data_IF_203101472332
#
_entry.id   IF_203101472332
#
_cell.length_a   1.000
_cell.length_b   1.000
_cell.length_c   1.000
_cell.angle_alpha   90.00
_cell.angle_beta   90.00
_cell.angle_gamma   90.00
#
_symmetry.space_group_name_H-M   'P 1'
#
loop_
_entity.id
_entity.type
_entity.pdbx_description
1 polymer ?
#
# COMPACT_ATOMS: atom_id res chain seq x y z
N UNK A 1 50.69 8.01 -1.80
CA UNK A 1 49.22 8.45 -1.23
C UNK A 1 48.78 9.51 -2.48
N UNK A 2 48.34 9.27 -3.04
CA UNK A 2 47.92 10.52 -4.32
C UNK A 2 47.55 11.87 -3.60
N UNK A 3 48.73 12.47 -4.25
CA UNK A 3 48.36 14.33 -4.06
C UNK A 3 47.11 14.76 -5.27
N UNK A 4 46.24 14.84 -4.71
CA UNK A 4 45.46 15.30 -5.62
C UNK A 4 45.33 16.94 -5.22
N UNK A 5 45.37 17.72 -6.78
CA UNK A 5 45.21 19.19 -6.75
C UNK A 5 43.82 19.48 -6.08
N UNK A 6 44.09 20.43 -5.60
CA UNK A 6 42.51 21.48 -5.16
C UNK A 6 41.77 22.08 -6.04
N UNK A 7 42.39 22.49 -7.31
CA UNK A 7 41.65 22.54 -8.47
C UNK A 7 40.92 21.57 -9.60
N UNK A 8 41.61 20.29 -9.61
CA UNK A 8 41.48 19.19 -10.31
C UNK A 8 40.12 18.80 -9.11
N UNK A 9 39.98 18.46 -8.35
CA UNK A 9 39.18 18.18 -7.22
C UNK A 9 37.75 19.06 -7.47
N UNK A 10 37.70 19.90 -7.10
CA UNK A 10 36.82 20.92 -7.24
C UNK A 10 36.34 20.79 -8.20
N UNK A 11 36.94 21.23 -9.80
CA UNK A 11 36.61 20.77 -11.39
C UNK A 11 35.62 19.26 -11.38
N UNK A 12 36.30 18.18 -11.10
CA UNK A 12 35.83 17.01 -11.18
C UNK A 12 34.09 16.83 -10.64
N UNK A 13 33.73 17.52 -9.06
CA UNK A 13 33.20 17.41 -8.50
C UNK A 13 31.92 18.28 -8.94
N UNK A 14 32.08 19.54 -9.56
CA UNK A 14 31.30 20.17 -10.37
C UNK A 14 30.78 19.70 -11.21
N UNK A 15 31.51 19.22 -12.06
CA UNK A 15 31.02 18.71 -13.85
C UNK A 15 30.25 17.03 -13.30
N UNK A 16 30.89 16.43 -12.16
CA UNK A 16 29.87 14.80 -12.22
C UNK A 16 28.98 15.11 -11.52
N UNK A 17 28.47 16.19 -10.36
CA UNK A 17 27.70 16.76 -10.07
C UNK A 17 26.59 17.04 -10.88
N UNK A 18 26.53 17.75 -11.91
CA UNK A 18 25.65 18.05 -13.19
C UNK A 18 25.35 16.91 -14.11
N UNK A 19 26.29 16.19 -14.32
CA UNK A 19 26.47 15.08 -15.51
C UNK A 19 25.25 13.86 -14.55
N UNK A 20 25.77 13.80 -13.37
CA UNK A 20 24.85 12.61 -12.48
C UNK A 20 23.43 13.58 -12.56
N UNK A 21 23.49 14.84 -12.06
CA UNK A 21 21.72 14.84 -11.98
C UNK A 21 21.14 15.02 -13.72
N UNK A 22 22.26 15.02 -14.54
CA UNK A 22 21.42 14.96 -15.99
C UNK A 22 21.04 13.28 -16.22
N UNK A 23 21.88 12.93 -16.34
CA UNK A 23 22.09 11.45 -16.26
C UNK A 23 20.76 10.84 -15.41
N UNK A 24 20.45 11.13 -14.13
CA UNK A 24 19.21 10.76 -13.81
C UNK A 24 17.79 10.59 -14.36
N UNK A 25 17.59 11.34 -14.91
CA UNK A 25 16.16 11.60 -15.45
C UNK A 25 16.62 10.91 -17.45
N UNK A 26 17.45 10.40 -17.05
CA UNK A 26 17.43 9.74 -18.60
C UNK A 26 16.42 7.88 -18.86
N UNK A 27 15.92 7.83 -19.46
CA UNK A 27 15.08 6.26 -19.71
C UNK A 27 15.79 4.97 -20.25
N UNK A 28 16.90 5.41 -19.53
CA UNK A 28 18.10 4.27 -18.74
C UNK A 28 17.52 3.23 -17.33
N UNK A 29 17.67 2.08 -17.21
CA UNK A 29 18.02 1.39 -16.02
C UNK A 29 19.38 1.42 -15.55
N UNK A 30 19.34 3.03 -14.34
CA UNK A 30 20.68 3.25 -14.09
C UNK A 30 20.33 3.54 -12.11
N UNK A 31 21.22 3.47 -11.39
CA UNK A 31 21.46 3.26 -10.42
C UNK A 31 22.21 4.39 -9.64
N UNK A 32 21.66 5.56 -8.51
CA UNK A 32 22.19 6.89 -8.18
C UNK A 32 22.98 6.74 -6.92
N UNK A 33 22.91 5.42 -6.43
CA UNK A 33 24.32 5.08 -5.33
C UNK A 33 25.48 5.75 -5.58
N UNK A 34 26.46 5.10 -6.42
CA UNK A 34 27.53 4.74 -6.65
C UNK A 34 27.89 6.54 -7.21
N UNK A 35 27.20 7.21 -7.95
CA UNK A 35 27.06 8.45 -8.69
C UNK A 35 27.21 9.61 -7.35
N UNK A 36 26.49 9.70 -6.35
CA UNK A 36 25.93 10.00 -5.01
C UNK A 36 27.48 10.02 -4.51
N UNK A 37 27.90 8.73 -4.04
CA UNK A 37 29.28 8.70 -2.98
C UNK A 37 30.28 9.13 -3.87
N UNK A 38 30.34 9.04 -4.97
CA UNK A 38 31.63 9.76 -5.53
C UNK A 38 31.43 11.19 -5.33
N UNK A 39 30.42 11.38 -5.80
CA UNK A 39 30.35 13.51 -5.66
C UNK A 39 30.46 13.52 -4.12
N UNK A 40 29.79 12.64 -3.10
CA UNK A 40 30.51 13.40 -1.79
C UNK A 40 31.78 12.63 -1.42
N UNK A 41 32.26 11.46 -1.88
CA UNK A 41 33.99 11.43 -1.47
C UNK A 41 34.70 12.18 -2.27
N UNK A 42 34.54 13.27 -3.57
CA UNK A 42 34.76 14.21 -3.96
C UNK A 42 35.27 15.27 -2.87
N UNK A 43 34.02 15.61 -2.84
CA UNK A 43 33.46 16.85 -1.85
C UNK A 43 34.18 16.67 -0.52
N UNK A 44 34.04 15.31 0.03
CA UNK A 44 35.11 15.21 1.37
C UNK A 44 36.67 15.38 1.32
N UNK A 45 37.23 14.80 0.26
CA UNK A 45 38.60 15.13 0.01
C UNK A 45 38.77 16.60 0.08
N UNK A 46 37.73 16.81 -0.87
CA UNK A 46 38.56 18.52 -1.36
C UNK A 46 38.18 19.67 0.26
N UNK A 47 37.05 19.30 0.79
CA UNK A 47 37.52 19.96 2.55
C UNK A 47 38.38 19.20 3.09
N UNK A 48 39.04 17.76 2.90
CA UNK A 48 40.38 17.70 3.67
C UNK A 48 41.33 18.43 3.34
N UNK A 49 41.46 18.35 2.13
CA UNK A 49 42.87 19.26 1.90
C UNK A 49 42.77 20.88 1.88
N UNK A 50 41.55 21.06 2.11
CA UNK A 50 41.42 22.67 2.64
C UNK A 50 41.91 22.75 4.01
N UNK A 51 41.40 21.82 4.97
CA UNK A 51 41.98 21.54 6.47
C UNK A 51 43.35 21.38 6.47
N UNK A 52 43.90 20.84 5.65
CA UNK A 52 45.41 20.23 5.92
C UNK A 52 46.19 21.56 5.55
N UNK A 53 45.68 22.30 4.81
CA UNK A 53 46.15 23.30 4.24
C UNK A 53 46.20 24.94 5.26
N UNK A 54 45.19 24.94 5.54
CA UNK A 54 44.82 25.70 7.28
C UNK A 54 45.92 25.01 7.94
N UNK A 55 46.17 24.02 8.45
CA UNK A 55 46.67 23.23 9.46
C UNK A 55 46.13 22.76 10.88
N UNK A 56 45.06 22.39 10.17
CA UNK A 56 43.85 21.81 11.32
C UNK A 56 44.10 20.23 11.02
N UNK A 57 44.65 19.40 10.07
CA UNK A 57 44.24 18.47 9.67
C UNK A 57 45.41 17.57 9.34
N UNK A 58 45.78 16.34 9.69
CA UNK A 58 47.09 15.51 9.08
C UNK A 58 46.72 15.02 7.56
N UNK A 59 47.68 14.86 6.55
CA UNK A 59 47.41 14.28 5.38
C UNK A 59 46.62 13.03 5.25
N UNK A 60 47.08 11.96 6.45
CA UNK A 60 46.93 10.97 7.13
C UNK A 60 45.59 10.39 6.88
N UNK A 61 44.28 11.40 7.35
CA UNK A 61 43.24 11.31 8.12
C UNK A 61 41.96 11.95 6.56
N UNK A 62 42.99 11.90 5.53
CA UNK A 62 41.94 12.44 3.84
C UNK A 62 41.02 11.41 3.14
N UNK A 63 41.00 10.05 4.15
CA UNK A 63 40.44 9.03 3.51
C UNK A 63 38.93 9.03 4.26
N UNK A 64 39.15 9.01 5.17
CA UNK A 64 38.21 9.46 6.72
C UNK A 64 37.33 11.03 6.62
N UNK A 65 37.81 11.75 5.96
CA UNK A 65 36.66 12.96 5.40
C UNK A 65 35.95 12.01 4.08
N UNK A 66 36.84 11.76 2.94
CA UNK A 66 36.23 11.43 2.05
C UNK A 66 34.87 10.25 2.28
N UNK A 67 34.70 9.61 3.03
CA UNK A 67 34.20 8.85 3.76
C UNK A 67 32.73 9.40 4.33
N UNK A 68 33.12 10.46 5.25
CA UNK A 68 32.33 10.99 5.87
C UNK A 68 31.32 11.74 5.10
N UNK A 69 32.36 12.57 4.07
CA UNK A 69 31.71 13.50 2.58
C UNK A 69 30.67 12.52 1.67
N UNK A 70 31.05 11.24 1.30
CA UNK A 70 29.74 10.28 0.97
C UNK A 70 28.65 10.15 1.21
N UNK A 71 29.01 9.54 2.87
CA UNK A 71 27.75 9.33 3.79
C UNK A 71 26.96 10.15 3.46
N UNK A 72 27.63 11.59 4.03
CA UNK A 72 27.09 13.03 3.97
C UNK A 72 25.67 13.18 2.69
N UNK A 73 26.57 13.07 1.65
CA UNK A 73 25.86 13.28 0.18
C UNK A 73 24.84 12.31 0.22
N UNK A 74 25.01 11.15 -0.18
CA UNK A 74 24.03 10.22 -0.02
C UNK A 74 23.16 9.66 0.61
N UNK A 75 23.10 10.47 1.99
CA UNK A 75 21.80 10.07 3.07
C UNK A 75 21.51 11.70 3.07
N UNK A 76 21.79 12.92 2.46
CA UNK A 76 21.03 13.99 1.84
C UNK A 76 20.15 13.76 0.51
N UNK A 77 20.51 13.16 -0.24
CA UNK A 77 19.92 12.72 -1.69
C UNK A 77 19.18 11.53 -1.44
N UNK A 78 19.32 10.51 -0.29
CA UNK A 78 18.46 8.90 -0.40
C UNK A 78 17.26 9.56 0.67
N UNK A 79 18.13 10.56 2.02
CA UNK A 79 17.17 9.93 2.70
C UNK A 79 17.39 8.75 4.26
N UNK A 80 18.14 7.76 3.70
CA UNK A 80 18.16 6.69 4.55
C UNK A 80 19.53 6.24 5.41
N UNK A 81 19.28 6.45 6.83
CA UNK A 81 20.04 6.64 7.89
C UNK A 81 20.20 5.37 8.32
N UNK A 82 19.74 4.62 8.72
CA UNK A 82 20.31 3.09 9.25
C UNK A 82 21.13 2.42 8.74
N UNK A 83 20.04 1.95 7.32
CA UNK A 83 20.99 1.25 6.44
C UNK A 83 22.03 1.42 5.40
N UNK A 84 21.72 2.52 5.64
CA UNK A 84 23.20 3.15 4.70
C UNK A 84 24.72 3.42 5.66
N UNK A 85 24.46 3.64 6.97
CA UNK A 85 25.46 3.66 8.54
C UNK A 85 25.70 1.90 8.08
N UNK A 86 25.16 1.28 8.28
CA UNK A 86 25.53 -0.36 8.16
C UNK A 86 26.04 -1.02 6.97
N UNK A 87 25.65 -0.50 5.80
CA UNK A 87 26.49 -0.84 4.38
C UNK A 87 27.37 -0.28 4.82
N UNK A 88 27.90 1.31 4.62
CA UNK A 88 29.28 1.76 4.70
C UNK A 88 30.06 1.37 5.86
N UNK A 89 29.54 0.33 7.25
CA UNK A 89 29.94 -0.04 8.20
C UNK A 89 31.22 -1.05 7.68
N UNK A 90 29.58 -2.28 7.09
CA UNK A 90 30.52 -3.30 6.48
C UNK A 90 31.39 -3.42 5.21
N UNK A 91 31.27 -2.04 4.80
CA UNK A 91 32.20 -1.99 3.38
C UNK A 91 33.66 -1.54 3.47
N UNK A 92 33.88 -1.15 5.08
CA UNK A 92 34.62 0.00 5.68
C UNK A 92 35.82 -1.55 6.34
N UNK A 93 35.02 -2.21 7.08
CA UNK A 93 35.23 -3.17 7.91
C UNK A 93 35.57 -2.63 9.03
N UNK A 94 35.14 -1.39 9.59
CA UNK A 94 36.17 -0.74 10.97
C UNK A 94 34.97 -0.13 11.64
N UNK A 95 34.15 -1.14 13.33
CA UNK A 95 32.88 -0.57 13.40
C UNK A 95 33.33 1.42 14.46
N UNK A 96 34.06 1.23 14.33
CA UNK A 96 34.55 2.38 15.11
C UNK A 96 33.95 3.38 14.16
N UNK A 97 34.12 3.53 13.18
CA UNK A 97 33.26 4.79 12.42
C UNK A 97 31.96 4.73 12.34
N UNK A 98 31.08 4.02 12.79
CA UNK A 98 29.52 3.93 13.22
C UNK A 98 28.89 4.90 13.49
N UNK A 99 29.43 5.40 14.61
CA UNK A 99 29.15 6.54 15.74
C UNK A 99 28.94 8.11 14.97
N UNK A 100 30.20 8.36 14.33
CA UNK A 100 30.64 9.45 13.35
C UNK A 100 29.18 9.31 11.99
N UNK A 101 30.03 8.18 11.26
CA UNK A 101 28.47 7.96 10.19
C UNK A 101 27.32 8.56 10.74
N UNK A 102 26.35 7.81 11.59
CA UNK A 102 25.17 8.24 12.19
C UNK A 102 24.85 9.72 12.33
N UNK A 103 25.73 10.44 13.13
CA UNK A 103 25.72 11.64 13.54
C UNK A 103 25.21 12.09 11.82
N UNK A 104 26.40 11.83 11.30
CA UNK A 104 26.79 12.87 9.78
C UNK A 104 25.37 12.57 8.75
N UNK A 105 24.75 11.86 9.00
CA UNK A 105 23.51 10.70 7.80
C UNK A 105 22.53 12.07 8.95
N UNK A 106 22.37 11.75 9.93
CA UNK A 106 21.42 12.44 10.92
C UNK A 106 21.10 14.11 10.28
N UNK A 107 22.09 14.74 10.89
CA UNK A 107 22.53 15.88 10.38
C UNK A 107 21.93 16.45 9.22
N UNK A 108 22.77 15.74 7.86
CA UNK A 108 22.42 15.49 6.49
C UNK A 108 21.14 15.20 6.24
N UNK A 109 20.33 14.66 6.75
CA UNK A 109 18.74 14.20 6.62
C UNK A 109 18.15 15.38 7.23
N UNK A 110 17.88 15.50 8.33
CA UNK A 110 17.19 16.87 9.03
C UNK A 110 17.82 18.32 7.77
N UNK A 111 19.20 18.15 7.93
CA UNK A 111 19.38 19.55 6.96
C UNK A 111 18.35 19.36 5.41
N UNK A 112 18.33 18.29 4.59
CA UNK A 112 17.82 18.32 3.80
C UNK A 112 15.93 18.00 4.15
N UNK A 113 15.38 17.47 4.71
CA UNK A 113 14.04 17.44 5.37
C UNK A 113 13.23 18.61 5.72
N UNK A 114 14.11 19.94 6.08
CA UNK A 114 13.86 21.11 5.83
C UNK A 114 13.90 21.73 4.07
N UNK A 115 14.52 21.33 3.41
CA UNK A 115 14.82 21.89 1.84
C UNK A 115 13.52 21.36 1.13
N UNK A 116 14.10 19.49 1.36
CA UNK A 116 12.78 19.10 0.29
C UNK A 116 12.87 17.47 0.34
N UNK A 117 11.86 17.09 0.04
CA UNK A 117 12.07 15.50 0.26
C UNK A 117 13.29 14.68 -0.41
N UNK A 118 12.84 13.12 -0.48
CA UNK A 118 14.14 12.76 -0.44
C UNK A 118 13.79 11.97 -2.10
N UNK A 119 14.81 11.93 -3.02
CA UNK A 119 14.78 11.46 -4.35
C UNK A 119 13.85 10.82 -4.87
N UNK A 120 13.76 9.06 -3.95
CA UNK A 120 13.34 8.28 -4.44
C UNK A 120 11.46 8.84 -4.20
N UNK A 121 10.88 8.89 -2.94
CA UNK A 121 10.12 9.84 -2.65
C UNK A 121 8.98 10.66 -3.75
N UNK A 122 9.83 12.00 -3.95
CA UNK A 122 9.88 13.01 -5.13
C UNK A 122 9.32 11.71 -6.51
N UNK A 123 10.25 10.88 -6.73
CA UNK A 123 10.16 9.73 -8.06
C UNK A 123 8.62 9.38 -8.04
N UNK A 124 8.24 8.48 -6.69
CA UNK A 124 7.16 7.95 -6.23
C UNK A 124 5.79 8.82 -6.31
N UNK A 125 5.86 9.85 -6.28
CA UNK A 125 4.54 10.55 -6.33
C UNK A 125 4.54 11.37 -7.67
N UNK A 126 5.52 11.24 -8.73
CA UNK A 126 5.47 11.54 -9.74
C UNK A 126 4.94 10.36 -10.65
N UNK A 127 5.53 9.25 -10.18
CA UNK A 127 4.51 8.56 -10.80
C UNK A 127 3.49 8.19 -10.59
N UNK A 128 2.59 8.67 -10.07
CA UNK A 128 1.49 9.17 -8.95
C UNK A 128 0.53 7.50 -8.79
N UNK A 129 1.85 6.32 -7.85
CA UNK A 129 1.74 5.32 -7.26
C UNK A 129 1.17 5.99 -5.55
N UNK A 130 -0.08 5.61 -5.04
CA UNK A 130 -0.64 5.26 -3.65
C UNK A 130 0.22 4.49 -2.58
N UNK A 131 1.40 5.92 -2.24
CA UNK A 131 2.37 5.06 -1.20
C UNK A 131 1.59 5.32 0.06
N UNK A 132 1.73 4.72 0.93
CA UNK A 132 1.45 5.23 2.75
C UNK A 132 2.46 5.13 3.47
N UNK A 133 3.13 6.58 3.66
CA UNK A 133 3.93 7.28 4.23
C UNK A 133 3.87 6.13 6.27
N UNK A 134 5.20 6.30 6.30
CA UNK A 134 5.30 5.48 7.59
C UNK A 134 4.64 6.23 9.28
N UNK A 135 4.56 7.33 8.98
CA UNK A 135 3.87 8.81 9.84
C UNK A 135 2.69 8.81 9.27
N UNK A 136 1.71 9.40 9.65
CA UNK A 136 0.37 10.10 9.22
C UNK A 136 0.74 11.69 8.93
N UNK A 137 0.72 12.49 8.31
CA UNK A 137 0.56 13.43 8.15
C UNK A 137 0.19 14.48 9.61
N UNK A 138 0.73 15.81 9.89
CA UNK A 138 0.39 16.57 10.64
C UNK A 138 -0.95 17.01 10.37
N UNK A 139 -1.74 16.81 11.40
CA UNK A 139 -3.33 17.93 11.21
C UNK A 139 -4.38 16.60 10.65
N UNK A 140 -4.03 15.06 10.45
CA UNK A 140 -5.01 13.76 10.40
C UNK A 140 -5.41 13.83 11.69
N UNK A 141 -5.21 13.89 12.39
CA UNK A 141 -5.35 13.38 14.06
C UNK A 141 -6.59 13.49 14.26
N UNK A 142 -7.43 14.32 13.72
CA UNK A 142 -9.24 14.85 13.75
C UNK A 142 -9.70 13.78 13.07
N UNK A 143 -9.36 13.82 11.59
CA UNK A 143 -10.06 13.21 11.03
C UNK A 143 -10.58 11.49 11.63
N UNK A 144 -11.98 10.58 11.65
CA UNK A 144 -12.89 9.52 12.45
C UNK A 144 -12.96 8.84 10.85
N UNK A 145 -12.83 7.33 11.42
CA UNK A 145 -12.93 6.76 10.18
C UNK A 145 -14.13 7.15 9.37
N UNK A 146 -15.10 7.39 9.72
CA UNK A 146 -16.35 7.95 9.19
C UNK A 146 -15.95 8.74 7.99
N UNK A 147 -15.41 9.91 8.13
CA UNK A 147 -14.63 10.93 7.11
C UNK A 147 -13.65 10.67 6.44
N UNK A 148 -13.01 9.08 6.10
CA UNK A 148 -12.46 8.66 5.47
C UNK A 148 -13.04 7.61 4.77
N UNK A 149 -13.50 6.94 5.28
CA UNK A 149 -13.98 5.80 4.55
C UNK A 149 -15.41 5.95 3.68
N UNK A 150 -15.43 5.73 2.57
CA UNK A 150 -16.16 5.27 1.25
C UNK A 150 -17.13 4.42 1.70
N UNK A 151 -18.70 5.35 1.56
CA UNK A 151 -19.73 4.09 1.70
C UNK A 151 -19.73 3.28 0.62
N UNK A 152 -20.47 1.87 1.13
CA UNK A 152 -20.35 0.71 0.37
C UNK A 152 -21.39 0.54 -0.66
N UNK A 153 -20.86 0.53 -1.59
CA UNK A 153 -22.23 1.10 -2.71
C UNK A 153 -22.66 -0.22 -3.27
N UNK A 154 -21.85 -1.23 -2.87
CA UNK A 154 -21.92 -2.55 -3.25
C UNK A 154 -21.97 -3.69 -2.29
N UNK A 155 -22.57 -4.53 -2.27
CA UNK A 155 -22.59 -6.03 -1.38
C UNK A 155 -23.28 -7.20 -1.57
N UNK A 156 -22.74 -7.97 -1.21
CA UNK A 156 -23.04 -9.67 -1.68
C UNK A 156 -23.93 -10.25 0.09
N UNK A 157 -25.00 -10.74 -1.02
CA UNK A 157 -25.78 -11.73 0.52
C UNK A 157 -25.05 -12.80 0.46
N UNK A 158 -24.99 -13.57 1.97
CA UNK A 158 -24.78 -15.49 1.87
C UNK A 158 -24.39 -15.75 1.00
N UNK A 159 -26.08 -16.11 0.48
CA UNK A 159 -26.92 -16.31 -0.62
C UNK A 159 -27.29 -15.46 -1.45
N UNK A 160 -26.70 -15.38 -2.51
CA UNK A 160 -27.02 -14.59 -3.59
C UNK A 160 -27.00 -15.03 -5.48
N UNK A 161 -28.08 -14.57 -6.04
CA UNK A 161 -28.18 -14.77 -7.50
C UNK A 161 -26.87 -14.50 -8.07
N UNK A 162 -26.70 -15.69 -8.93
CA UNK A 162 -25.46 -15.37 -10.05
C UNK A 162 -25.45 -14.25 -10.75
N UNK A 163 -26.53 -13.67 -11.35
CA UNK A 163 -27.24 -12.86 -11.92
C UNK A 163 -26.72 -11.42 -11.78
N UNK A 164 -27.11 -11.27 -10.28
CA UNK A 164 -27.08 -10.29 -9.54
C UNK A 164 -25.38 -9.73 -9.42
N UNK A 165 -24.72 -10.65 -8.90
CA UNK A 165 -23.10 -11.25 -8.45
C UNK A 165 -22.62 -10.84 -10.29
N UNK A 166 -22.63 -11.30 -11.29
CA UNK A 166 -22.00 -10.42 -12.96
C UNK A 166 -22.33 -9.30 -12.79
N UNK A 167 -23.52 -8.96 -12.50
CA UNK A 167 -24.40 -7.59 -13.10
C UNK A 167 -23.38 -6.91 -12.16
N UNK A 168 -23.04 -7.00 -10.47
CA UNK A 168 -21.84 -6.32 -9.71
C UNK A 168 -20.65 -6.52 -10.27
N UNK A 169 -20.12 -7.50 -10.35
CA UNK A 169 -18.56 -7.69 -11.60
C UNK A 169 -18.69 -7.02 -12.80
N UNK A 170 -19.80 -6.51 -13.54
CA UNK A 170 -19.71 -5.86 -14.65
C UNK A 170 -19.79 -4.53 -14.54
N UNK A 171 -20.66 -4.33 -13.88
CA UNK A 171 -20.92 -2.69 -12.99
C UNK A 171 -19.79 -1.91 -12.33
N UNK A 172 -18.67 -2.50 -11.44
CA UNK A 172 -18.19 -2.02 -10.69
C UNK A 172 -16.94 -2.32 -11.02
N UNK A 173 -15.88 -1.64 -10.71
CA UNK A 173 -14.45 -1.66 -10.70
C UNK A 173 -13.66 -2.14 -9.41
N UNK A 174 -14.67 -2.73 -8.07
CA UNK A 174 -14.23 -2.95 -6.71
C UNK A 174 -13.37 -4.52 -6.74
N UNK A 175 -12.20 -4.39 -6.47
CA UNK A 175 -11.69 -5.72 -6.51
C UNK A 175 -12.21 -6.56 -5.26
N UNK A 176 -13.07 -6.06 -4.12
CA UNK A 176 -13.58 -6.78 -2.79
C UNK A 176 -14.66 -6.41 -2.60
N UNK A 177 -15.43 -7.10 -2.34
CA UNK A 177 -16.86 -6.92 -1.67
C UNK A 177 -17.27 -7.49 -0.02
N UNK A 178 -17.90 -6.35 0.43
CA UNK A 178 -18.49 -6.92 1.82
C UNK A 178 -19.63 -7.54 1.46
N UNK A 179 -20.09 -8.96 2.40
CA UNK A 179 -20.72 -10.04 2.51
C UNK A 179 -21.60 -9.39 3.89
N UNK A 180 -22.69 -9.67 3.38
CA UNK A 180 -23.91 -9.19 4.52
C UNK A 180 -24.65 -10.14 4.85
N UNK A 181 -25.74 -10.58 6.41
CA UNK A 181 -26.30 -11.56 6.33
C UNK A 181 -27.93 -10.25 7.17
N UNK A 182 -28.91 -10.77 6.73
CA UNK A 182 -30.03 -10.20 7.68
C UNK A 182 -29.95 -10.91 9.34
N UNK A 183 -29.79 -10.20 10.36
CA UNK A 183 -29.87 -10.19 11.60
C UNK A 183 -31.27 -11.32 12.14
N UNK A 184 -31.86 -10.99 10.96
CA UNK A 184 -33.53 -11.85 11.57
C UNK A 184 -33.40 -13.37 10.86
N UNK A 185 -33.36 -14.13 11.56
CA UNK A 185 -32.99 -15.93 11.30
C UNK A 185 -34.24 -16.20 10.04
N UNK A 186 -34.34 -15.34 8.89
CA UNK A 186 -35.18 -15.87 8.01
C UNK A 186 -34.37 -14.95 6.64
N UNK A 187 -33.67 -16.27 5.96
CA UNK A 187 -32.72 -16.14 4.69
C UNK A 187 -33.78 -15.98 3.49
N UNK A 188 -34.14 -14.56 3.59
CA UNK A 188 -35.07 -13.89 2.60
C UNK A 188 -33.98 -13.83 1.66
N UNK A 189 -33.98 -14.53 0.76
CA UNK A 189 -33.67 -14.17 -1.10
C UNK A 189 -34.11 -12.85 -1.47
N UNK A 190 -33.46 -11.77 -1.54
CA UNK A 190 -33.77 -10.28 -1.64
C UNK A 190 -33.22 -10.20 -2.68
N UNK A 191 -34.17 -9.84 -3.51
CA UNK A 191 -33.82 -9.36 -5.50
C UNK A 191 -33.75 -8.33 -5.50
N UNK A 192 -32.51 -7.71 -5.91
CA UNK A 192 -31.99 -6.41 -6.58
C UNK A 192 -32.51 -6.10 -7.73
N UNK A 193 -33.61 -6.12 -7.42
CA UNK A 193 -34.41 -5.08 -8.42
C UNK A 193 -35.27 -3.51 -8.03
N UNK A 194 -34.09 -2.76 -8.63
CA UNK A 194 -35.23 -1.30 -8.47
C UNK A 194 -34.88 -0.64 -6.62
N UNK A 195 -33.83 -0.14 -7.18
CA UNK A 195 -33.64 1.86 -5.91
C UNK A 195 -33.28 2.75 -7.18
N UNK A 196 -34.63 3.36 -7.68
CA UNK A 196 -34.87 4.44 -8.14
C UNK A 196 -35.20 5.13 -7.37
N UNK A 197 -35.02 6.52 -7.03
CA UNK A 197 -35.87 7.25 -6.15
C UNK A 197 -36.75 8.31 -7.10
N UNK A 198 -38.03 7.87 -7.16
CA UNK A 198 -39.34 8.55 -7.73
C UNK A 198 -40.09 7.69 -8.25
N UNK A 199 -41.62 7.96 -7.48
CA UNK A 199 -42.97 7.51 -8.19
C UNK A 199 -43.53 7.27 -6.93
N UNK A 200 -44.64 8.44 -6.67
CA UNK A 200 -45.87 8.27 -6.11
C UNK A 200 -46.91 6.69 -6.65
N UNK A 201 -47.29 5.67 -4.95
CA UNK A 201 -48.90 5.66 -5.59
C UNK A 201 -48.90 4.97 -3.62
N UNK A 202 -50.05 5.39 -3.17
CA UNK A 202 -51.25 5.31 -2.23
C UNK A 202 -50.64 4.70 -0.98
N UNK A 203 -50.39 5.90 -0.03
CA UNK A 203 -51.01 5.62 1.14
C UNK A 203 -52.50 5.13 1.75
N UNK A 204 -52.16 3.77 2.00
CA UNK A 204 -53.01 2.91 2.88
C UNK A 204 -52.23 2.23 3.85
N UNK A 205 -53.07 1.88 5.01
CA UNK A 205 -53.16 2.40 6.37
C UNK A 205 -52.33 0.99 6.76
N UNK A 206 -51.04 0.47 7.31
CA UNK A 206 -51.26 -0.30 8.63
C UNK A 206 -50.18 0.17 9.25
N UNK A 207 -50.44 0.97 10.47
CA UNK A 207 -48.97 1.29 12.02
C UNK A 207 -48.71 -0.19 12.27
N UNK A 208 -47.16 -0.59 11.67
CA UNK A 208 -47.20 -1.99 12.24
C UNK A 208 -45.15 -1.58 12.20
N UNK A 209 -44.83 -1.46 13.10
CA UNK A 209 -43.34 -1.42 13.23
C UNK A 209 -42.64 -1.41 12.52
N UNK A 210 -41.56 -0.12 11.60
CA UNK A 210 -40.34 -0.29 11.15
C UNK A 210 -39.37 -1.22 12.10
N UNK A 211 -39.54 -2.28 11.91
CA UNK A 211 -38.33 -3.26 11.99
C UNK A 211 -37.47 -2.62 11.34
N UNK A 212 -36.17 -2.29 12.04
CA UNK A 212 -34.71 -2.01 11.69
C UNK A 212 -34.06 -2.98 11.06
N UNK A 213 -34.34 -3.54 10.01
CA UNK A 213 -32.98 -4.39 9.45
C UNK A 213 -31.87 -4.26 9.68
N UNK A 214 -31.47 -5.04 10.52
CA UNK A 214 -29.94 -5.06 11.22
C UNK A 214 -29.86 -5.78 10.01
N UNK A 215 -28.42 -4.99 10.09
CA UNK A 215 -27.56 -6.15 8.73
C UNK A 215 -26.35 -6.67 9.88
N UNK A 216 -25.38 -7.67 9.51
CA UNK A 216 -24.47 -8.25 10.04
C UNK A 216 -23.39 -8.53 9.04
N UNK A 217 -22.64 -8.01 9.42
CA UNK A 217 -21.37 -8.50 8.49
C UNK A 217 -20.80 -9.64 9.09
N UNK A 218 -20.52 -10.22 7.50
CA UNK A 218 -19.87 -12.02 8.07
C UNK A 218 -18.77 -11.93 7.69
N UNK A 219 -18.12 -11.43 6.44
CA UNK A 219 -16.68 -11.02 5.93
C UNK A 219 -16.86 -10.52 4.62
N UNK A 220 -15.87 -10.54 4.06
CA UNK A 220 -15.31 -10.02 2.54
C UNK A 220 -14.88 -11.34 1.51
N UNK A 221 -15.45 -10.81 0.65
CA UNK A 221 -14.81 -11.50 -0.53
C UNK A 221 -14.06 -10.57 -1.55
N UNK A 222 -13.42 -11.15 -2.26
CA UNK A 222 -12.37 -10.82 -2.96
C UNK A 222 -13.48 -11.55 -4.85
N UNK A 223 -12.86 -9.76 -5.99
CA UNK A 223 -13.53 -10.38 -7.64
C UNK A 223 -12.70 -11.70 -7.93
N UNK A 224 -11.11 -11.61 -7.73
CA UNK A 224 -10.84 -12.84 -8.58
C UNK A 224 -11.59 -14.08 -7.75
N UNK A 225 -11.65 -14.15 -6.35
CA UNK A 225 -12.75 -15.25 -6.04
C UNK A 225 -14.08 -15.91 -6.44
N UNK A 226 -14.91 -14.75 -6.45
CA UNK A 226 -15.99 -14.93 -7.01
C UNK A 226 -15.91 -14.89 -8.47
N UNK A 227 -14.96 -14.88 -9.11
CA UNK A 227 -14.48 -15.01 -11.07
C UNK A 227 -14.28 -16.35 -11.12
N UNK A 228 -13.49 -16.95 -10.16
CA UNK A 228 -12.98 -18.37 -10.37
C UNK A 228 -14.19 -19.64 -9.88
N UNK A 229 -14.71 -19.05 -8.75
CA UNK A 229 -16.50 -19.38 -8.97
C UNK A 229 -17.48 -19.83 -9.99
N UNK A 230 -17.38 -18.60 -10.56
CA UNK A 230 -18.05 -18.58 -11.78
C UNK A 230 -17.69 -19.41 -12.96
N UNK A 231 -16.37 -19.47 -13.23
CA UNK A 231 -15.92 -20.23 -14.14
C UNK A 231 -15.87 -22.18 -13.86
N UNK A 232 -15.62 -21.88 -12.56
CA UNK A 232 -15.75 -23.65 -12.29
C UNK A 232 -17.42 -24.19 -11.94
N UNK A 233 -18.03 -23.31 -12.23
CA UNK A 233 -19.92 -23.41 -12.11
C UNK A 233 -20.38 -23.69 -11.06
N UNK A 234 -19.74 -23.17 -9.87
CA UNK A 234 -19.84 -23.12 -8.48
C UNK A 234 -21.34 -23.16 -8.23
N UNK A 235 -22.66 -23.23 -8.62
CA UNK A 235 -23.67 -22.61 -8.39
C UNK A 235 -25.08 -23.62 -8.15
N UNK A 236 -25.77 -23.90 -7.45
CA UNK A 236 -26.87 -24.62 -6.81
C UNK A 236 -28.34 -23.80 -7.64
N UNK A 237 -28.96 -24.41 -7.86
CA UNK A 237 -30.34 -24.21 -8.79
C UNK A 237 -31.80 -24.18 -7.40
N UNK A 238 -32.20 -23.23 -7.16
CA UNK A 238 -33.20 -22.58 -5.90
C UNK A 238 -34.35 -23.68 -5.61
N UNK A 239 -34.38 -25.01 -6.92
CA UNK A 239 -35.67 -25.66 -6.28
C UNK A 239 -35.06 -26.75 -5.63
N UNK A 240 -33.22 -26.97 -5.87
CA UNK A 240 -33.29 -28.40 -4.98
C UNK A 240 -32.92 -28.34 -3.97
N UNK A 241 -33.90 -28.26 -2.99
CA UNK A 241 -33.61 -28.48 -1.64
C UNK A 241 -32.13 -29.06 -0.94
N UNK A 242 -31.21 -29.53 -1.04
CA UNK A 242 -30.43 -30.01 -0.91
C UNK A 242 -29.50 -28.67 -1.32
N UNK A 243 -28.49 -28.02 -0.36
CA UNK A 243 -27.72 -27.03 -0.65
C UNK A 243 -26.46 -28.14 -0.46
N UNK A 244 -25.70 -28.24 -1.66
CA UNK A 244 -24.71 -29.39 -1.55
C UNK A 244 -23.32 -28.76 -2.62
N UNK A 245 -22.92 -27.86 -1.83
CA UNK A 245 -21.70 -27.15 -3.04
C UNK A 245 -20.49 -28.37 -3.04
N UNK A 246 -20.45 -27.98 -4.71
CA UNK A 246 -19.14 -29.06 -4.91
C UNK A 246 -18.15 -28.57 -4.46
N UNK A 247 -17.24 -29.56 -3.69
CA UNK A 247 -16.08 -29.01 -2.74
C UNK A 247 -14.79 -28.58 -4.26
N UNK A 248 -14.37 -26.91 -3.52
CA UNK A 248 -13.72 -26.48 -4.42
C UNK A 248 -12.42 -26.79 -3.77
N UNK A 249 -11.13 -27.36 -3.92
CA UNK A 249 -10.00 -27.17 -3.92
C UNK A 249 -9.41 -26.07 -3.90
N UNK A 250 -8.50 -25.09 -3.03
CA UNK A 250 -7.91 -24.06 -3.17
C UNK A 250 -6.42 -24.01 -3.99
N UNK A 251 -6.28 -25.11 -4.50
CA UNK A 251 -5.39 -25.02 -6.09
C UNK A 251 -6.38 -25.02 -7.15
N UNK A 252 -7.65 -25.05 -7.52
CA UNK A 252 -8.79 -24.18 -8.33
C UNK A 252 -8.79 -23.18 -8.20
N UNK A 253 -8.71 -22.65 -6.52
CA UNK A 253 -8.93 -21.43 -6.77
C UNK A 253 -7.42 -19.84 -7.27
N UNK A 254 -6.52 -20.88 -7.14
CA UNK A 254 -5.18 -20.37 -7.37
C UNK A 254 -4.46 -20.54 -8.61
N UNK A 255 -4.94 -21.66 -9.54
CA UNK A 255 -4.60 -22.15 -10.69
C UNK A 255 -4.45 -20.93 -11.81
N UNK A 256 -4.95 -20.23 -11.72
CA UNK A 256 -4.60 -19.09 -12.66
C UNK A 256 -4.05 -17.51 -11.74
N UNK A 257 -3.45 -17.51 -10.50
CA UNK A 257 -2.42 -16.90 -10.11
C UNK A 257 -1.14 -16.99 -11.19
N UNK A 258 -0.26 -15.60 -11.42
CA UNK A 258 -1.18 -14.36 -10.91
C UNK A 258 -2.05 -13.37 -11.76
N UNK A 259 -2.34 -14.13 -12.90
CA UNK A 259 -3.39 -13.22 -13.75
C UNK A 259 -4.73 -13.81 -14.09
N UNK A 260 -5.33 -13.16 -13.01
CA UNK A 260 -6.74 -13.93 -13.41
C UNK A 260 -7.75 -13.74 -14.43
N UNK A 261 -8.48 -14.29 -15.01
CA UNK A 261 -8.95 -13.90 -16.35
C UNK A 261 -9.89 -12.34 -15.74
N UNK A 262 -10.77 -12.12 -16.73
CA UNK A 262 -11.55 -11.25 -17.05
C UNK A 262 -13.00 -11.54 -16.82
N UNK A 263 -14.16 -10.95 -16.13
CA UNK A 263 -15.11 -11.13 -15.69
C UNK A 263 -16.22 -11.26 -17.60
N UNK A 264 -15.60 -10.25 -18.64
CA UNK A 264 -15.84 -10.35 -19.89
C UNK A 264 -15.32 -11.53 -20.72
N UNK A 265 -14.04 -12.59 -20.43
CA UNK A 265 -13.18 -13.70 -21.14
C UNK A 265 -14.41 -14.57 -20.72
N UNK A 266 -15.33 -15.17 -19.41
CA UNK A 266 -15.84 -16.19 -19.30
C UNK A 266 -17.00 -16.44 -20.42
N UNK A 267 -16.98 -16.91 -21.51
CA UNK A 267 -18.05 -17.64 -22.09
C UNK A 267 -18.85 -18.60 -21.25
N UNK A 268 -19.04 -19.44 -20.34
CA UNK A 268 -19.69 -20.07 -19.37
C UNK A 268 -20.99 -18.83 -18.79
N UNK A 269 -20.76 -17.50 -19.03
CA UNK A 269 -22.16 -16.68 -18.40
C UNK A 269 -23.33 -17.24 -19.36
N UNK A 270 -23.08 -17.43 -20.43
CA UNK A 270 -24.51 -17.67 -21.39
C UNK A 270 -24.99 -18.64 -21.05
N UNK A 271 -24.32 -19.56 -20.49
CA UNK A 271 -24.96 -21.43 -20.00
C UNK A 271 -25.72 -21.29 -18.57
N UNK A 272 -25.66 -20.51 -17.72
CA UNK A 272 -25.79 -19.42 -16.55
C UNK A 272 -27.82 -19.98 -16.51
N UNK A 273 -27.94 -20.57 -15.58
CA UNK A 273 -29.73 -20.58 -15.16
C UNK A 273 -30.18 -19.45 -14.62
N UNK A 274 -31.51 -18.84 -15.01
CA UNK A 274 -31.31 -17.54 -14.22
C UNK A 274 -31.54 -17.88 -12.85
N UNK A 275 -32.30 -18.90 -12.42
CA UNK A 275 -32.34 -19.73 -11.00
C UNK A 275 -30.90 -19.96 -10.15
N UNK A 276 -29.95 -19.51 -11.16
CA UNK A 276 -28.75 -20.11 -10.37
C UNK A 276 -28.27 -19.18 -8.78
N UNK A 277 -28.45 -19.96 -8.01
CA UNK A 277 -28.10 -19.56 -6.50
C UNK A 277 -26.43 -19.41 -6.14
N UNK A 278 -25.67 -18.78 -6.19
CA UNK A 278 -24.63 -18.86 -5.41
C UNK A 278 -24.60 -18.71 -3.98
N UNK A 279 -24.25 -19.92 -2.93
CA UNK A 279 -24.72 -20.16 -1.86
C UNK A 279 -23.37 -20.31 -1.19
N UNK A 280 -22.33 -20.38 0.39
CA UNK A 280 -21.43 -20.28 1.06
C UNK A 280 -20.37 -20.04 0.30
N UNK A 281 -20.10 -18.71 -0.07
CA UNK A 281 -19.01 -17.76 -0.43
C UNK A 281 -17.86 -18.37 0.79
N UNK A 282 -17.26 -18.68 0.04
CA UNK A 282 -15.64 -19.13 0.98
C UNK A 282 -15.21 -17.74 1.37
N UNK A 283 -15.65 -17.17 2.10
CA UNK A 283 -15.48 -15.69 2.50
C UNK A 283 -14.32 -16.19 3.52
N UNK A 284 -13.53 -15.37 3.99
CA UNK A 284 -12.22 -15.69 4.95
C UNK A 284 -13.15 -14.69 6.50
N UNK A 285 -13.65 -15.86 7.08
CA UNK A 285 -14.25 -15.21 8.11
C UNK A 285 -13.44 -15.16 9.25
N UNK A 286 -12.30 -15.16 8.70
CA UNK A 286 -11.01 -15.06 10.04
C UNK A 286 -10.40 -14.07 10.06
N UNK A 287 -11.37 -13.16 10.91
CA UNK A 287 -10.41 -11.95 11.65
C UNK A 287 -10.03 -10.64 10.84
N UNK A 288 -11.07 -10.67 10.23
CA UNK A 288 -11.18 -8.60 9.63
C UNK A 288 -11.02 -7.67 11.06
N UNK A 289 -10.33 -6.79 10.40
CA UNK A 289 -10.21 -5.96 11.43
C UNK A 289 -10.82 -4.39 11.12
N UNK A 290 -11.84 -4.74 11.99
CA UNK A 290 -13.01 -3.86 12.37
C UNK A 290 -12.71 -2.69 12.49
N UNK A 291 -12.74 -1.73 12.56
CA UNK A 291 -12.84 -0.10 12.45
C UNK A 291 -14.32 0.24 13.34
N UNK A 292 -14.06 0.94 14.28
CA UNK A 292 -15.25 1.68 14.81
C UNK A 292 -15.05 3.43 14.28
N UNK A 293 -16.71 3.66 13.94
CA UNK A 293 -16.54 4.68 12.96
C UNK A 293 -15.94 6.20 13.69
N UNK A 294 -16.25 5.92 15.01
CA UNK A 294 -15.95 7.36 15.88
C UNK A 294 -14.29 7.06 16.46
N UNK A 295 -13.45 6.40 15.67
CA UNK A 295 -12.29 6.32 16.57
C UNK A 295 -11.54 7.30 15.27
N UNK A 296 -10.48 7.92 15.86
CA UNK A 296 -9.58 8.82 15.02
C UNK A 296 -8.45 8.19 14.42
N UNK A 297 -7.57 8.81 13.60
CA UNK A 297 -6.04 8.79 13.08
C UNK A 297 -5.41 9.14 14.34
N UNK A 298 -4.00 8.32 14.65
CA UNK A 298 -3.43 7.19 13.81
C UNK A 298 -3.98 5.93 14.11
N UNK A 299 -4.65 5.16 13.46
CA UNK A 299 -5.52 4.11 13.03
C UNK A 299 -3.77 2.54 13.82
N UNK A 300 -2.90 3.54 13.40
CA UNK A 300 -1.79 2.17 13.60
C UNK A 300 -1.27 1.84 14.89
N UNK A 301 -1.57 2.20 16.03
CA UNK A 301 -1.68 1.74 16.76
C UNK A 301 -2.64 0.60 17.80
N UNK A 302 -3.62 0.05 16.15
CA UNK A 302 -4.63 -0.22 16.87
C UNK A 302 -4.76 -1.35 15.77
N UNK A 303 -4.22 -1.46 14.87
CA UNK A 303 -4.16 -2.36 14.15
C UNK A 303 -2.62 -3.40 14.49
N UNK A 304 -1.26 -2.25 14.93
CA UNK A 304 -0.58 -3.40 15.43
C UNK A 304 -0.76 -3.88 17.22
N UNK A 305 -1.47 -3.13 18.07
CA UNK A 305 -2.29 -3.91 19.00
C UNK A 305 -3.56 -4.88 19.29
N UNK A 306 -2.80 -6.15 19.94
CA UNK A 306 -3.23 -6.98 19.71
C UNK A 306 -5.18 -7.62 19.33
N UNK A 307 -5.58 -8.29 19.50
CA UNK A 307 -6.97 -8.72 18.90
C UNK A 307 -7.59 -8.56 20.42
N UNK A 308 -7.73 -8.03 21.37
CA UNK A 308 -8.25 -8.50 22.54
C UNK A 308 -9.02 -7.10 23.57
N UNK A 309 -9.25 -5.78 22.64
CA UNK A 309 -9.93 -5.09 23.32
C UNK A 309 -11.48 -5.01 22.84
N UNK A 310 -12.03 -5.44 23.02
CA UNK A 310 -13.54 -4.99 23.26
C UNK A 310 -13.73 -4.00 24.25
N UNK A 311 -13.43 -2.38 23.40
CA UNK A 311 -13.84 -1.43 24.18
C UNK A 311 -15.28 -0.94 24.17
N UNK A 312 -15.61 -1.79 25.02
CA UNK A 312 -17.08 -1.34 25.92
C UNK A 312 -17.29 0.16 25.97
N UNK A 313 -18.13 0.64 26.21
CA UNK A 313 -18.71 2.12 25.90
C UNK A 313 -18.32 3.00 24.94
#
# INVERSE_FOLDING_TARGET
MCKFSLATLGLFFLLFFFLACWTYGVHVPSGLFVPSLLCGAAYGRFVATVLVQVGYANHENSGTFALIGAAAFLGGVVRMTISLTVILIESTNEISYGLPLMLVLMVAKWSGDYFNEGLYDIHIKLKGVPLLEWEVHHGTERLKACDVMDKPDSYVYIVSRVSSVIRMLRTTAHNAFPVVSVADGRNLIVDQEHTQPNGLLNEERDEGQRIEQKWRFEGLIMRHTLVSLLENNVFFKEQNGRMSQPDISYEDLTKDYPRYPDIYDITTIHSVPEDALMVRLLYQSCRFYKISLGICVPWKQIIYNEPTKQIKK
#
